data_IF_285460981001
#
_entry.id   IF_285460981001
#
_cell.length_a   1.000
_cell.length_b   1.000
_cell.length_c   1.000
_cell.angle_alpha   90.00
_cell.angle_beta   90.00
_cell.angle_gamma   90.00
#
_symmetry.space_group_name_H-M   'P 1'
#
loop_
_entity.id
_entity.type
_entity.pdbx_description
1 polymer ?
#
# COMPACT_ATOMS: atom_id res chain seq x y z
N UNK A 1 -40.34 -70.81 43.00
CA UNK A 1 -39.30 -71.28 43.03
C UNK A 1 -37.95 -70.85 42.30
N UNK A 2 -37.03 -70.84 42.14
CA UNK A 2 -35.75 -70.15 41.30
C UNK A 2 -35.51 -68.59 41.30
N UNK A 3 -34.45 -67.93 41.54
CA UNK A 3 -34.37 -66.84 41.64
C UNK A 3 -34.16 -66.50 40.21
N UNK A 4 -34.11 -65.03 40.04
CA UNK A 4 -32.89 -64.03 38.70
C UNK A 4 -31.91 -63.07 39.56
N UNK A 5 -30.74 -63.08 39.59
CA UNK A 5 -30.15 -62.33 40.12
C UNK A 5 -30.13 -60.85 39.91
N UNK A 6 -29.94 -59.30 40.36
CA UNK A 6 -29.81 -58.49 40.71
C UNK A 6 -28.47 -57.97 39.53
N UNK A 7 -28.64 -57.15 38.86
CA UNK A 7 -27.57 -56.35 38.12
C UNK A 7 -27.64 -55.22 38.58
N UNK A 8 -26.55 -54.96 39.68
CA UNK A 8 -26.19 -53.81 39.50
C UNK A 8 -25.36 -53.06 38.51
N UNK A 9 -26.50 -51.78 38.08
CA UNK A 9 -25.28 -50.67 37.57
C UNK A 9 -24.36 -49.94 37.74
N UNK A 10 -23.05 -49.99 37.31
CA UNK A 10 -22.11 -49.46 38.01
C UNK A 10 -22.28 -48.33 37.33
N UNK A 11 -22.80 -47.23 38.02
CA UNK A 11 -22.22 -45.82 37.79
C UNK A 11 -20.87 -45.01 38.10
N UNK A 12 -20.10 -44.95 36.57
CA UNK A 12 -18.70 -44.36 36.66
C UNK A 12 -18.45 -42.45 37.26
N UNK A 13 -17.82 -42.64 38.18
CA UNK A 13 -17.89 -41.66 38.82
C UNK A 13 -17.41 -40.38 37.39
N UNK A 14 -17.74 -38.74 37.59
CA UNK A 14 -17.23 -38.13 36.45
C UNK A 14 -15.71 -37.88 36.98
N UNK A 15 -14.90 -38.02 35.98
CA UNK A 15 -13.53 -37.59 35.86
C UNK A 15 -13.38 -36.22 36.15
N UNK A 16 -13.41 -35.85 37.40
CA UNK A 16 -12.87 -34.41 38.05
C UNK A 16 -11.22 -34.49 37.43
N UNK A 17 -11.27 -33.75 36.33
CA UNK A 17 -9.71 -33.24 36.20
C UNK A 17 -8.95 -32.41 37.50
N UNK A 18 -7.80 -32.91 37.97
CA UNK A 18 -7.45 -32.42 38.84
C UNK A 18 -7.43 -30.67 38.86
N UNK A 19 -7.76 -30.28 40.05
CA UNK A 19 -7.77 -28.76 39.74
C UNK A 19 -5.89 -28.53 39.41
N UNK A 20 -4.51 -29.21 39.68
CA UNK A 20 -3.51 -29.13 39.41
C UNK A 20 -3.68 -29.17 38.01
N UNK A 21 -4.17 -30.00 37.25
CA UNK A 21 -3.72 -30.19 35.87
C UNK A 21 -4.66 -29.13 34.86
N UNK A 22 -5.72 -28.07 35.50
CA UNK A 22 -6.24 -27.12 34.89
C UNK A 22 -5.50 -26.00 35.57
N UNK A 23 -4.97 -25.97 36.62
CA UNK A 23 -3.76 -25.08 37.07
C UNK A 23 -2.45 -25.16 35.98
N UNK A 24 -2.19 -26.22 35.71
CA UNK A 24 -1.10 -26.50 35.22
C UNK A 24 -0.69 -26.13 33.40
N UNK A 25 -2.50 -25.89 32.81
CA UNK A 25 -2.75 -25.38 31.54
C UNK A 25 -2.62 -24.21 31.56
N UNK A 26 -2.90 -23.88 32.37
CA UNK A 26 -3.43 -22.18 32.40
C UNK A 26 -2.20 -21.94 32.77
N UNK A 27 -1.19 -22.08 33.61
CA UNK A 27 0.34 -21.96 33.83
C UNK A 27 0.67 -22.09 32.28
N UNK A 28 0.53 -22.74 31.68
CA UNK A 28 1.51 -23.12 30.68
C UNK A 28 0.69 -22.46 29.14
N UNK A 29 -0.48 -22.26 29.41
CA UNK A 29 -0.95 -20.49 28.39
C UNK A 29 -0.39 -19.05 28.93
N UNK A 30 -0.37 -18.98 29.91
CA UNK A 30 0.34 -17.85 30.05
C UNK A 30 1.91 -17.58 30.08
N UNK A 31 2.39 -18.69 30.28
CA UNK A 31 3.67 -18.54 29.94
C UNK A 31 3.58 -18.50 28.28
N UNK A 32 2.97 -19.32 28.01
CA UNK A 32 3.45 -19.32 26.15
C UNK A 32 2.95 -17.35 25.63
N UNK A 33 1.93 -16.96 26.48
CA UNK A 33 1.60 -15.58 25.98
C UNK A 33 2.44 -14.66 26.53
N UNK A 34 2.49 -14.61 27.49
CA UNK A 34 4.35 -13.83 27.95
C UNK A 34 5.71 -13.91 27.55
N UNK A 35 6.25 -15.17 26.63
CA UNK A 35 7.06 -15.84 26.04
C UNK A 35 6.84 -15.11 24.46
N UNK A 36 5.49 -15.27 24.12
CA UNK A 36 4.94 -14.25 22.72
C UNK A 36 4.77 -13.08 22.96
N UNK A 37 4.34 -12.34 24.13
CA UNK A 37 4.65 -11.22 24.53
C UNK A 37 5.74 -10.75 25.00
N UNK A 38 7.07 -11.19 25.21
CA UNK A 38 8.53 -11.07 25.41
C UNK A 38 9.06 -10.92 24.28
N UNK A 39 8.77 -11.74 23.34
CA UNK A 39 9.41 -12.24 21.93
C UNK A 39 8.50 -10.73 20.79
N UNK A 40 7.54 -10.33 21.30
CA UNK A 40 6.87 -9.45 20.09
C UNK A 40 7.51 -7.79 21.27
N UNK A 41 7.59 -8.02 22.25
CA UNK A 41 8.01 -6.68 23.11
C UNK A 41 9.40 -6.98 23.15
N UNK A 42 10.25 -7.79 22.79
CA UNK A 42 11.48 -7.78 22.73
C UNK A 42 11.61 -5.79 21.39
N UNK A 43 12.10 -4.84 21.69
CA UNK A 43 12.59 -4.11 21.11
C UNK A 43 13.30 -4.39 19.70
N UNK A 44 12.88 -5.22 18.28
CA UNK A 44 13.17 -5.05 17.11
C UNK A 44 14.01 -3.59 17.57
N UNK A 45 15.67 -3.39 18.04
CA UNK A 45 16.08 -2.49 18.84
C UNK A 45 16.05 -1.35 17.52
N UNK A 46 15.33 -0.36 17.68
CA UNK A 46 15.35 1.23 17.12
C UNK A 46 16.81 1.71 17.74
N UNK A 47 17.91 1.07 17.87
CA UNK A 47 18.84 1.63 17.84
C UNK A 47 18.82 2.39 16.28
N UNK A 48 18.34 3.84 16.37
CA UNK A 48 18.92 4.48 15.72
C UNK A 48 20.64 4.75 15.18
N UNK A 49 20.47 3.38 14.18
CA UNK A 49 21.36 3.60 13.28
C UNK A 49 20.85 3.74 12.29
N UNK A 50 20.97 4.53 11.51
CA UNK A 50 20.37 4.38 9.85
C UNK A 50 21.43 3.64 8.62
N UNK A 51 21.33 2.00 8.98
CA UNK A 51 21.61 1.09 8.62
C UNK A 51 21.62 1.76 7.16
N UNK A 52 22.15 1.93 6.63
CA UNK A 52 22.20 2.02 4.62
C UNK A 52 21.71 1.00 4.49
N UNK A 53 20.76 0.85 3.83
CA UNK A 53 20.20 -0.21 3.05
C UNK A 53 20.86 -0.43 2.32
N UNK A 54 21.61 -1.50 2.22
CA UNK A 54 22.63 -1.50 0.68
C UNK A 54 21.90 -1.91 -0.52
N UNK A 55 22.09 -0.39 -1.07
CA UNK A 55 21.44 -0.15 -2.39
C UNK A 55 20.45 0.64 -3.12
N UNK A 56 20.02 1.93 -1.49
CA UNK A 56 19.42 2.56 -1.43
C UNK A 56 20.62 3.59 -2.50
N UNK A 57 20.31 4.67 -3.19
CA UNK A 57 21.13 5.84 -3.80
C UNK A 57 20.53 6.82 -3.12
N UNK A 58 21.48 7.89 -3.05
CA UNK A 58 21.50 9.32 -2.19
C UNK A 58 20.24 9.99 -2.88
N UNK A 59 19.59 11.03 -2.07
CA UNK A 59 18.88 12.05 -2.48
C UNK A 59 19.82 12.35 -4.03
N UNK A 60 18.31 12.73 -4.86
CA UNK A 60 18.42 13.23 -6.39
C UNK A 60 19.37 12.37 -7.25
N UNK A 61 19.66 11.34 -6.86
CA UNK A 61 20.46 10.10 -7.63
C UNK A 61 19.39 8.71 -7.65
N UNK A 62 19.67 8.00 -9.08
CA UNK A 62 18.91 6.38 -9.12
C UNK A 62 19.79 5.22 -9.36
N UNK A 63 19.56 4.41 -9.23
CA UNK A 63 20.14 3.40 -9.99
C UNK A 63 19.63 2.09 -10.54
N UNK A 64 19.01 2.02 -11.53
CA UNK A 64 18.67 1.18 -12.76
C UNK A 64 18.96 -0.08 -13.34
N UNK A 65 18.03 -0.96 -12.49
CA UNK A 65 18.98 -2.81 -13.53
C UNK A 65 20.37 -3.00 -13.24
N UNK A 66 20.83 -3.51 -14.18
CA UNK A 66 22.41 -3.89 -13.74
C UNK A 66 23.39 -2.47 -12.99
N UNK A 67 23.38 -1.35 -13.22
CA UNK A 67 23.99 -0.21 -13.13
C UNK A 67 24.99 -0.35 -11.75
N UNK A 68 26.03 -0.27 -11.75
CA UNK A 68 26.98 -0.67 -10.45
C UNK A 68 26.68 0.68 -9.58
N UNK A 69 27.28 2.27 -10.21
CA UNK A 69 27.27 3.37 -9.38
C UNK A 69 25.99 4.14 -9.47
N UNK A 70 25.20 4.75 -8.66
CA UNK A 70 24.15 5.86 -8.76
C UNK A 70 24.42 6.80 -9.48
N UNK A 71 23.51 7.39 -10.46
CA UNK A 71 23.89 8.53 -11.00
C UNK A 71 22.66 9.51 -10.94
N UNK A 72 23.34 10.51 -11.34
CA UNK A 72 21.69 11.77 -10.42
C UNK A 72 20.97 11.61 -11.65
N UNK A 73 19.61 11.87 -11.10
CA UNK A 73 18.46 12.11 -12.27
C UNK A 73 18.68 13.40 -13.14
N UNK A 74 18.04 12.45 -14.46
CA UNK A 74 18.49 13.13 -15.68
C UNK A 74 17.68 14.47 -16.16
N UNK A 75 18.56 14.99 -16.15
CA UNK A 75 17.72 16.75 -16.55
C UNK A 75 16.83 16.62 -17.90
N UNK A 76 16.26 17.68 -18.28
CA UNK A 76 15.47 18.18 -18.97
C UNK A 76 16.73 18.26 -20.79
N UNK A 77 17.64 18.32 -20.59
CA UNK A 77 18.41 18.09 -21.72
C UNK A 77 18.77 16.59 -22.34
N UNK A 78 19.33 16.02 -21.33
CA UNK A 78 19.58 14.46 -21.43
C UNK A 78 18.12 14.13 -21.67
N UNK A 79 17.31 14.23 -21.13
CA UNK A 79 16.12 13.64 -21.10
C UNK A 79 15.50 13.93 -22.91
N UNK A 80 15.49 14.75 -23.15
CA UNK A 80 15.30 15.33 -24.74
C UNK A 80 15.93 14.66 -25.54
N UNK A 81 17.55 14.35 -25.30
CA UNK A 81 18.81 13.66 -26.31
C UNK A 81 18.77 12.31 -25.99
N UNK A 82 18.56 11.79 -24.82
CA UNK A 82 18.63 10.16 -24.59
C UNK A 82 17.10 9.34 -24.25
N UNK A 83 16.38 9.86 -24.31
CA UNK A 83 14.87 9.14 -24.09
C UNK A 83 13.96 8.81 -25.40
N UNK A 84 13.87 8.09 -25.67
CA UNK A 84 12.73 7.79 -27.02
C UNK A 84 11.77 7.18 -26.53
N UNK A 85 10.10 7.85 -26.51
CA UNK A 85 9.32 7.52 -26.32
C UNK A 85 8.88 6.64 -27.28
N UNK A 86 8.44 5.51 -27.08
CA UNK A 86 7.85 4.24 -28.03
C UNK A 86 6.33 4.07 -28.00
N UNK A 87 5.67 4.16 -27.09
CA UNK A 87 3.79 3.80 -27.09
C UNK A 87 2.96 4.57 -26.03
N UNK A 88 1.71 4.87 -26.52
CA UNK A 88 1.41 5.32 -24.99
C UNK A 88 0.89 4.09 -24.32
N UNK A 89 0.84 3.92 -22.65
CA UNK A 89 0.53 2.36 -22.16
C UNK A 89 -0.79 2.79 -21.17
N UNK A 90 -0.65 4.16 -21.10
CA UNK A 90 -1.96 4.59 -19.73
C UNK A 90 -2.19 6.03 -20.41
N UNK A 91 -3.72 6.34 -19.29
CA UNK A 91 -3.57 7.99 -19.19
C UNK A 91 -4.53 7.83 -18.24
N UNK A 92 -4.44 9.15 -17.32
CA UNK A 92 -5.32 9.61 -16.29
C UNK A 92 -5.61 10.99 -16.54
N UNK A 93 -6.43 11.48 -15.59
CA UNK A 93 -6.90 12.89 -15.75
C UNK A 93 -5.56 14.01 -15.84
N UNK A 94 -4.64 13.53 -14.69
CA UNK A 94 -3.46 14.27 -14.63
C UNK A 94 -2.70 14.08 -15.48
N UNK A 95 -2.16 12.65 -15.99
CA UNK A 95 -0.77 12.41 -16.57
C UNK A 95 -1.62 11.47 -17.76
N UNK A 96 -0.23 11.93 -19.39
CA UNK A 96 -0.51 10.42 -20.32
C UNK A 96 0.76 9.75 -20.03
N UNK A 97 1.12 8.43 -19.76
CA UNK A 97 2.20 7.62 -19.71
C UNK A 97 2.52 6.71 -21.17
N UNK A 98 3.54 7.22 -21.40
CA UNK A 98 4.61 6.71 -22.51
C UNK A 98 5.89 5.24 -22.06
N UNK A 99 5.48 4.52 -22.69
CA UNK A 99 6.59 3.50 -22.54
C UNK A 99 7.35 4.20 -23.62
N UNK A 100 8.91 4.02 -22.72
CA UNK A 100 9.68 5.18 -23.26
C UNK A 100 11.29 3.69 -23.25
N UNK A 101 12.02 4.32 -23.60
CA UNK A 101 13.80 3.85 -24.05
C UNK A 101 14.79 4.40 -23.65
N UNK A 102 15.98 4.44 -22.57
CA UNK A 102 16.75 4.94 -22.05
C UNK A 102 17.56 3.93 -21.76
N UNK A 103 18.87 4.47 -22.72
CA UNK A 103 20.35 3.28 -22.75
C UNK A 103 19.52 1.83 -22.95
N UNK A 104 18.78 1.18 -23.53
CA UNK A 104 18.85 -0.11 -23.57
C UNK A 104 17.11 0.04 -22.51
N UNK A 105 17.27 0.43 -21.51
CA UNK A 105 16.59 0.15 -20.45
C UNK A 105 15.37 0.80 -20.75
N UNK A 106 14.15 -0.34 -20.40
CA UNK A 106 12.75 0.75 -20.56
C UNK A 106 12.45 0.91 -19.48
N UNK A 107 11.89 2.60 -19.33
CA UNK A 107 11.22 3.59 -18.62
C UNK A 107 9.89 4.06 -18.92
N UNK A 108 9.18 4.89 -18.16
CA UNK A 108 8.18 5.67 -18.19
C UNK A 108 8.40 6.98 -18.12
N UNK A 109 7.52 7.47 -19.40
CA UNK A 109 7.86 9.13 -19.06
C UNK A 109 6.16 9.42 -18.99
N UNK A 110 6.05 9.98 -17.98
CA UNK A 110 4.77 10.73 -17.50
C UNK A 110 4.45 12.30 -18.05
N UNK A 111 3.51 12.34 -18.79
CA UNK A 111 3.51 13.94 -19.26
C UNK A 111 1.85 14.64 -18.84
N UNK A 112 1.74 15.72 -18.43
CA UNK A 112 0.81 16.70 -18.09
C UNK A 112 -0.22 16.69 -19.04
N UNK A 113 -1.63 16.22 -18.88
CA UNK A 113 -2.54 15.94 -19.65
C UNK A 113 -2.96 17.18 -20.27
N UNK A 114 -3.37 17.87 -19.23
CA UNK A 114 -4.60 19.31 -18.95
C UNK A 114 -3.56 20.27 -18.77
N UNK A 115 -3.33 21.49 -19.01
CA UNK A 115 -2.75 22.39 -18.49
C UNK A 115 -3.12 22.82 -17.29
N UNK A 116 -4.62 22.60 -17.00
CA UNK A 116 -5.33 23.34 -15.83
C UNK A 116 -5.28 22.23 -14.66
N UNK A 117 -4.55 20.80 -14.46
CA UNK A 117 -3.91 20.36 -13.51
C UNK A 117 -2.42 20.22 -13.45
N UNK A 118 -1.90 21.33 -13.94
CA UNK A 118 -0.76 21.90 -13.38
C UNK A 118 -0.03 21.60 -12.02
N UNK A 119 -1.16 22.38 -11.32
CA UNK A 119 -0.29 22.29 -9.78
C UNK A 119 -0.96 20.71 -9.71
N UNK A 120 -2.02 19.54 -9.25
CA UNK A 120 -1.36 18.60 -8.79
C UNK A 120 -0.29 17.51 -9.70
N UNK A 121 0.22 18.23 -10.80
CA UNK A 121 1.38 17.32 -11.92
C UNK A 121 2.70 17.57 -10.90
N UNK A 122 2.66 18.97 -10.36
CA UNK A 122 3.47 19.61 -9.41
C UNK A 122 4.14 19.33 -8.20
N UNK A 123 2.52 18.98 -7.87
CA UNK A 123 2.40 18.59 -6.54
C UNK A 123 2.64 16.98 -6.25
N UNK A 124 2.25 16.06 -7.68
CA UNK A 124 2.94 14.96 -7.64
C UNK A 124 4.54 14.68 -7.69
N UNK A 125 5.21 15.58 -8.34
CA UNK A 125 6.65 15.48 -8.39
C UNK A 125 7.16 16.01 -7.63
N UNK A 126 6.44 16.64 -6.67
CA UNK A 126 7.84 16.90 -5.22
C UNK A 126 7.70 16.06 -4.62
N UNK A 127 6.28 15.79 -4.25
CA UNK A 127 5.74 14.23 -3.71
C UNK A 127 6.80 13.37 -3.94
N UNK A 128 6.80 12.88 -5.04
CA UNK A 128 8.00 11.64 -5.86
C UNK A 128 9.12 11.83 -5.55
N UNK A 129 9.91 13.00 -5.89
CA UNK A 129 11.32 13.66 -5.06
C UNK A 129 11.29 13.17 -3.43
N UNK A 130 10.59 13.88 -3.18
CA UNK A 130 10.47 13.45 -1.31
C UNK A 130 10.22 12.59 -0.73
N UNK A 131 9.33 11.67 -1.37
CA UNK A 131 8.92 10.16 -1.11
C UNK A 131 10.08 8.93 -1.57
N UNK A 132 11.23 9.37 -2.22
CA UNK A 132 11.66 7.83 -2.91
C UNK A 132 12.37 7.28 -1.93
N UNK A 133 11.50 6.37 -1.85
CA UNK A 133 12.29 5.04 -0.46
C UNK A 133 12.02 3.26 -1.45
N UNK A 134 11.84 2.65 -1.14
CA UNK A 134 11.45 0.97 -1.49
C UNK A 134 10.13 1.10 -1.80
N UNK A 135 9.14 2.07 -0.79
CA UNK A 135 8.01 1.79 -1.03
C UNK A 135 7.49 2.39 -2.58
N UNK A 136 8.38 3.53 -2.75
CA UNK A 136 7.32 4.37 -4.31
C UNK A 136 8.30 4.08 -5.65
N UNK A 137 7.63 4.29 -6.41
CA UNK A 137 8.34 4.34 -7.96
C UNK A 137 9.35 4.85 -7.88
N UNK A 138 10.55 4.24 -8.59
CA UNK A 138 12.09 5.13 -8.60
C UNK A 138 12.21 6.30 -9.52
N UNK A 139 11.89 6.95 -8.92
CA UNK A 139 12.47 8.20 -9.98
C UNK A 139 13.87 8.78 -11.02
N UNK A 140 13.63 8.96 -12.19
CA UNK A 140 14.94 8.58 -12.73
C UNK A 140 15.14 9.89 -13.41
N UNK A 141 14.34 10.97 -13.76
CA UNK A 141 14.53 12.11 -14.07
C UNK A 141 13.35 12.79 -14.30
N UNK A 142 13.45 14.34 -14.41
CA UNK A 142 12.34 15.12 -14.54
C UNK A 142 12.72 16.75 -15.81
N UNK A 143 11.32 17.10 -16.09
CA UNK A 143 11.50 18.17 -16.83
C UNK A 143 10.64 19.04 -16.07
N UNK A 144 10.62 20.20 -15.46
CA UNK A 144 9.47 21.07 -14.70
C UNK A 144 8.98 22.01 -16.11
N UNK A 145 9.74 22.82 -16.74
CA UNK A 145 9.49 23.26 -17.86
C UNK A 145 8.43 22.59 -18.97
N UNK A 146 8.72 21.48 -19.03
CA UNK A 146 8.23 20.55 -20.26
C UNK A 146 6.67 19.66 -19.28
N UNK A 147 6.84 20.09 -18.05
CA UNK A 147 5.82 18.88 -17.32
C UNK A 147 6.08 17.60 -17.69
N UNK A 148 7.08 16.96 -17.59
CA UNK A 148 7.55 15.80 -17.72
C UNK A 148 8.25 14.97 -16.65
N UNK A 149 7.60 13.78 -16.13
CA UNK A 149 8.49 12.48 -15.01
C UNK A 149 9.04 11.65 -15.73
N UNK A 150 10.03 11.15 -15.17
CA UNK A 150 10.89 9.81 -16.51
C UNK A 150 10.55 8.89 -14.86
N UNK A 151 10.00 7.87 -14.62
CA UNK A 151 10.30 6.51 -13.89
C UNK A 151 10.41 5.15 -14.39
N UNK A 152 11.09 4.90 -13.43
CA UNK A 152 11.27 3.11 -13.63
C UNK A 152 10.24 2.17 -14.14
N UNK A 153 9.93 1.35 -15.14
CA UNK A 153 9.30 0.81 -15.81
C UNK A 153 9.05 -0.69 -15.11
N UNK A 154 8.01 -1.05 -14.35
CA UNK A 154 7.26 -2.20 -14.22
C UNK A 154 6.25 -2.72 -14.65
N UNK A 155 6.40 -4.06 -15.89
CA UNK A 155 6.03 -4.51 -16.79
C UNK A 155 5.06 -5.34 -16.16
N UNK A 156 4.76 -5.49 -14.74
CA UNK A 156 3.12 -6.56 -15.23
C UNK A 156 1.97 -5.13 -14.58
N UNK A 157 2.99 -3.83 -14.44
CA UNK A 157 1.91 -2.80 -14.34
C UNK A 157 0.95 -2.43 -13.21
N UNK A 158 0.03 -2.00 -13.18
CA UNK A 158 -1.01 -1.49 -12.33
C UNK A 158 -1.37 -2.87 -11.61
N UNK A 159 -1.19 -2.79 -9.91
CA UNK A 159 -2.08 -3.61 -9.08
C UNK A 159 -3.50 -4.22 -9.24
N UNK A 160 -4.40 -3.32 -9.97
CA UNK A 160 -5.27 -3.62 -10.70
C UNK A 160 -5.29 -5.13 -11.21
N UNK A 161 -4.53 -5.26 -12.53
CA UNK A 161 -3.77 -6.64 -13.01
C UNK A 161 -3.76 -7.49 -12.78
N UNK A 162 -3.86 -7.18 -10.85
CA UNK A 162 -2.51 -8.59 -9.95
C UNK A 162 -3.56 -10.27 -10.46
N UNK A 163 -4.98 -10.18 -10.54
CA UNK A 163 -5.23 -11.74 -10.77
C UNK A 163 -4.91 -12.10 -12.21
N UNK A 164 -5.06 -11.54 -13.00
CA UNK A 164 -5.04 -11.34 -14.43
C UNK A 164 -3.54 -12.39 -14.24
N UNK A 165 -2.14 -11.34 -14.02
CA UNK A 165 -0.47 -11.70 -13.80
C UNK A 165 -0.60 -13.00 -13.30
N UNK A 166 -1.35 -13.40 -11.83
CA UNK A 166 -1.03 -14.78 -11.04
C UNK A 166 -1.61 -15.50 -12.09
N UNK A 167 -3.00 -15.24 -12.80
CA UNK A 167 -3.38 -16.77 -13.49
C UNK A 167 -2.26 -17.08 -14.66
N UNK A 168 -1.59 -16.32 -15.40
CA UNK A 168 -0.33 -16.22 -16.13
C UNK A 168 0.15 -17.51 -16.23
N UNK A 169 0.41 -18.72 -16.81
CA UNK A 169 1.25 -19.86 -16.72
C UNK A 169 2.81 -19.50 -16.43
N UNK A 170 3.24 -18.24 -16.80
CA UNK A 170 4.82 -17.86 -16.08
C UNK A 170 4.12 -17.41 -13.99
N UNK A 171 3.92 -16.83 -13.86
CA UNK A 171 3.50 -16.39 -12.52
C UNK A 171 2.59 -17.28 -12.05
N UNK A 172 2.07 -18.39 -12.59
CA UNK A 172 0.93 -19.38 -11.35
C UNK A 172 1.69 -19.84 -10.03
N UNK A 173 2.68 -19.94 -9.91
CA UNK A 173 3.90 -20.59 -8.72
C UNK A 173 3.75 -19.26 -7.93
N UNK A 174 3.46 -18.11 -7.95
CA UNK A 174 3.42 -17.21 -7.51
C UNK A 174 1.93 -17.25 -6.65
N UNK A 175 1.15 -17.41 -7.17
CA UNK A 175 -0.21 -17.82 -6.67
C UNK A 175 -0.47 -18.06 -5.39
N UNK A 176 0.27 -17.89 -4.44
CA UNK A 176 0.13 -18.54 -3.13
C UNK A 176 -0.80 -17.81 -2.14
N UNK A 177 -1.15 -18.13 -1.55
CA UNK A 177 -1.79 -17.23 -0.18
C UNK A 177 -0.54 -16.40 0.42
N UNK A 178 0.59 -17.20 0.55
CA UNK A 178 1.43 -16.59 1.45
C UNK A 178 2.14 -15.37 0.86
N UNK A 179 2.38 -15.75 -0.82
CA UNK A 179 3.11 -14.31 -1.69
C UNK A 179 1.66 -13.46 -1.43
N UNK A 180 0.38 -13.48 -1.55
CA UNK A 180 -0.61 -12.50 -1.27
C UNK A 180 -0.39 -11.58 -0.23
N UNK A 181 -0.18 -12.50 0.55
CA UNK A 181 -0.38 -11.71 1.94
C UNK A 181 1.01 -10.59 2.51
N UNK A 182 2.45 -11.33 1.52
CA UNK A 182 2.76 -10.12 1.82
C UNK A 182 2.86 -8.75 0.91
N UNK A 183 2.41 -9.08 -0.17
CA UNK A 183 1.45 -8.17 -1.21
C UNK A 183 0.73 -7.32 -0.70
N UNK A 184 -0.61 -7.73 0.63
CA UNK A 184 -1.12 -6.95 1.13
C UNK A 184 -0.25 -6.77 2.65
N UNK A 185 0.89 -7.08 3.31
CA UNK A 185 1.78 -6.19 3.91
C UNK A 185 2.45 -5.36 3.19
N UNK A 186 2.79 -5.50 1.79
CA UNK A 186 3.47 -4.20 0.97
C UNK A 186 2.72 -2.88 1.07
N UNK A 187 1.58 -3.53 0.62
CA UNK A 187 0.23 -2.20 0.65
C UNK A 187 0.37 -1.44 2.05
N UNK A 188 0.09 -2.24 3.35
CA UNK A 188 0.20 -1.50 4.57
C UNK A 188 1.20 -1.32 4.86
N UNK A 189 2.82 -1.77 4.78
CA UNK A 189 3.78 -0.89 4.90
C UNK A 189 3.82 0.32 4.25
N UNK A 190 3.37 0.90 2.57
CA UNK A 190 3.17 1.78 1.94
C UNK A 190 2.29 3.33 2.59
N UNK A 191 1.49 2.40 3.31
CA UNK A 191 0.41 3.40 3.82
C UNK A 191 0.91 3.96 5.38
N UNK A 192 1.35 2.85 6.02
CA UNK A 192 2.33 3.15 7.16
C UNK A 192 3.37 4.35 6.96
N UNK A 193 3.99 3.70 5.97
CA UNK A 193 5.50 4.65 5.57
C UNK A 193 4.48 6.19 4.43
N UNK A 194 3.64 6.73 4.16
CA UNK A 194 2.64 8.12 3.79
C UNK A 194 2.45 8.86 4.66
N UNK A 195 1.93 7.82 6.26
CA UNK A 195 1.42 8.25 7.58
C UNK A 195 2.39 8.63 8.52
N UNK A 196 3.86 8.33 7.75
CA UNK A 196 5.28 8.84 8.69
C UNK A 196 6.36 8.76 7.73
N UNK A 197 5.73 10.03 6.63
CA UNK A 197 6.31 10.10 5.71
C UNK A 197 7.81 11.39 6.09
N UNK A 198 8.84 11.72 5.66
CA UNK A 198 9.44 12.46 5.85
C UNK A 198 8.63 14.37 6.02
N UNK A 199 7.68 14.21 5.09
CA UNK A 199 7.26 15.56 5.27
C UNK A 199 5.63 15.76 6.42
N UNK A 200 5.73 14.85 6.77
CA UNK A 200 4.66 14.71 7.84
C UNK A 200 3.65 13.63 7.61
N UNK A 201 2.50 13.50 8.23
CA UNK A 201 1.31 12.75 7.53
C UNK A 201 0.48 12.70 6.67
N UNK A 202 0.87 12.06 5.26
CA UNK A 202 0.06 12.17 4.30
C UNK A 202 -1.28 11.51 4.14
N UNK A 203 -2.04 12.32 3.25
CA UNK A 203 -3.56 10.95 3.00
C UNK A 203 -3.42 10.32 1.85
N UNK A 204 -3.58 9.48 1.04
CA UNK A 204 -3.93 8.96 -0.12
C UNK A 204 -5.48 9.46 -0.75
N UNK A 205 -5.35 10.64 -1.25
CA UNK A 205 -6.60 10.94 -1.33
C UNK A 205 -7.25 10.29 -2.94
N UNK A 206 -6.36 9.94 -3.62
CA UNK A 206 -7.37 9.57 -5.13
C UNK A 206 -7.53 7.95 -5.11
N UNK A 207 -8.68 7.69 -4.49
CA UNK A 207 -9.10 5.94 -3.42
C UNK A 207 -10.14 6.02 -3.19
N UNK A 208 -11.23 6.57 -4.20
CA UNK A 208 -12.53 6.46 -3.94
C UNK A 208 -13.34 5.43 -4.25
N UNK A 209 -12.61 4.55 -4.43
CA UNK A 209 -13.17 3.46 -5.23
C UNK A 209 -12.14 1.98 -5.31
N UNK A 210 -12.37 0.69 -5.00
CA UNK A 210 -11.19 -0.47 -4.79
C UNK A 210 -10.26 -0.14 -6.40
N UNK A 211 -11.24 0.16 -7.79
CA UNK A 211 -10.57 0.06 -8.60
C UNK A 211 -9.50 1.61 -9.12
N UNK A 212 -9.99 2.57 -8.29
CA UNK A 212 -9.45 3.95 -8.49
C UNK A 212 -8.57 3.63 -7.46
N UNK A 213 -8.46 2.64 -6.01
CA UNK A 213 -7.13 2.85 -5.61
C UNK A 213 -6.22 1.67 -5.92
N UNK A 214 -5.84 0.57 -6.93
CA UNK A 214 -5.45 -0.42 -7.19
C UNK A 214 -4.83 0.15 -8.52
N UNK A 215 -5.49 1.56 -9.13
CA UNK A 215 -4.30 2.15 -10.24
C UNK A 215 -3.30 3.06 -9.79
N UNK A 216 -3.26 3.76 -8.39
CA UNK A 216 -2.43 3.90 -8.18
C UNK A 216 -0.58 3.80 -7.83
N UNK A 217 -1.17 2.13 -7.46
CA UNK A 217 0.28 1.30 -7.31
C UNK A 217 0.70 0.20 -8.17
N UNK A 218 1.76 -0.19 -8.07
CA UNK A 218 2.27 -0.93 -9.38
C UNK A 218 2.95 -2.46 -8.98
N UNK A 219 2.76 -3.07 -9.53
CA UNK A 219 3.67 -4.18 -9.30
C UNK A 219 4.75 -4.44 -9.81
N UNK A 220 5.70 -4.62 -9.48
CA UNK A 220 7.22 -5.07 -9.77
C UNK A 220 7.43 -6.70 -10.09
N UNK A 221 8.32 -6.77 -11.00
CA UNK A 221 8.42 -8.09 -11.34
C UNK A 221 8.95 -9.13 -10.39
N UNK A 222 9.41 -8.63 -9.26
CA UNK A 222 9.80 -9.30 -8.20
C UNK A 222 8.66 -9.65 -6.91
N UNK A 223 7.58 -9.18 -7.52
CA UNK A 223 6.38 -9.45 -6.80
C UNK A 223 6.63 -8.69 -5.70
N UNK A 224 6.23 -7.26 -5.62
CA UNK A 224 6.10 -6.16 -4.67
C UNK A 224 5.57 -4.48 -4.80
N UNK A 225 4.95 -4.45 -3.87
CA UNK A 225 4.00 -3.18 -4.46
C UNK A 225 4.99 -2.09 -4.26
N UNK A 226 4.27 -1.20 -5.06
CA UNK A 226 5.06 0.90 -4.99
C UNK A 226 3.97 1.32 -5.40
N UNK A 227 3.94 2.33 -4.70
CA UNK A 227 2.96 3.47 -4.71
C UNK A 227 3.81 4.50 -5.69
N UNK A 228 2.78 4.87 -6.90
CA UNK A 228 3.01 5.54 -8.78
C UNK A 228 2.28 6.87 -8.63
N UNK A 229 0.94 7.09 -8.13
CA UNK A 229 0.81 8.13 -8.40
C UNK A 229 0.34 8.73 -6.93
N UNK A 230 0.68 9.76 -7.41
CA UNK A 230 1.16 10.63 -6.17
C UNK A 230 0.54 12.40 -5.76
N UNK A 231 -0.12 12.28 -7.04
CA UNK A 231 -0.89 13.51 -6.99
C UNK A 231 -1.79 14.16 -6.09
N UNK A 232 -2.22 13.61 -5.50
CA UNK A 232 -3.54 13.86 -4.09
C UNK A 232 -2.96 13.27 -2.80
N UNK A 233 -1.80 14.10 -2.28
CA UNK A 233 -1.67 13.51 -0.94
C UNK A 233 -0.89 14.48 -0.23
N UNK A 234 -2.58 14.92 0.33
CA UNK A 234 -2.93 16.28 1.46
C UNK A 234 -2.08 15.85 2.29
N UNK A 235 -1.59 16.72 3.37
CA UNK A 235 -0.88 16.71 4.56
C UNK A 235 -1.80 17.14 5.56
N UNK A 236 -1.73 16.41 6.85
CA UNK A 236 -2.03 16.55 8.35
C UNK A 236 -1.36 16.92 9.21
N UNK A 237 -1.87 18.11 9.53
CA UNK A 237 -0.84 18.31 10.78
C UNK A 237 -1.65 18.97 11.97
N UNK A 238 -2.05 17.37 13.24
CA UNK A 238 -3.09 17.78 14.08
C UNK A 238 -2.15 18.92 14.89
N UNK A 239 -1.18 19.35 15.34
CA UNK A 239 -0.07 20.10 15.86
C UNK A 239 -0.65 21.94 15.40
N UNK A 240 -1.00 21.97 14.25
CA UNK A 240 -1.49 22.92 13.72
C UNK A 240 -2.66 22.68 13.90
N UNK A 241 -3.96 21.82 13.92
CA UNK A 241 -4.86 21.72 13.75
C UNK A 241 -6.05 21.72 12.56
N UNK A 242 -4.91 20.89 11.30
CA UNK A 242 -4.74 20.98 10.37
C UNK A 242 -4.99 19.94 9.79
N UNK A 243 -6.66 19.47 9.23
CA UNK A 243 -7.03 18.24 8.52
C UNK A 243 -7.19 18.68 7.20
N UNK A 244 -7.63 17.64 6.74
CA UNK A 244 -7.67 17.17 5.19
C UNK A 244 -9.11 16.58 4.39
N UNK A 245 -9.46 17.35 3.20
CA UNK A 245 -10.74 17.05 2.49
C UNK A 245 -10.01 16.37 1.42
N UNK A 246 -10.58 15.17 0.45
CA UNK A 246 -9.84 14.26 -0.62
C UNK A 246 -11.08 15.57 -1.76
N UNK A 247 -10.75 16.18 -2.35
CA UNK A 247 -11.27 17.49 -3.77
C UNK A 247 -12.01 17.87 -2.97
N UNK A 248 -13.09 18.38 -4.15
CA UNK A 248 -13.95 19.39 -3.77
C UNK A 248 -15.46 19.30 -4.07
N UNK A 249 -15.49 17.64 -4.26
CA UNK A 249 -17.04 16.91 -4.68
C UNK A 249 -17.35 16.22 -3.70
N UNK A 250 -18.68 16.06 -3.43
CA UNK A 250 -19.49 14.95 -2.69
C UNK A 250 -18.90 13.54 -2.83
N UNK A 251 -18.41 12.75 -1.59
CA UNK A 251 -17.84 11.46 -1.99
C UNK A 251 -19.15 10.85 -1.70
N UNK A 252 -19.29 9.05 -2.01
CA UNK A 252 -20.31 8.98 -1.92
C UNK A 252 -19.98 6.93 -2.23
N UNK A 253 -20.45 6.11 -1.46
CA UNK A 253 -20.77 4.70 -1.42
C UNK A 253 -20.03 4.06 -0.04
N UNK A 254 -19.80 3.27 -0.06
CA UNK A 254 -19.45 2.24 1.37
C UNK A 254 -17.84 2.79 1.14
N UNK A 255 -17.10 2.70 0.23
CA UNK A 255 -15.66 2.31 -0.17
C UNK A 255 -15.51 3.82 0.92
N UNK A 256 -15.69 4.77 0.45
CA UNK A 256 -14.85 5.80 1.57
C UNK A 256 -15.08 5.98 2.90
N UNK A 257 -14.60 6.68 3.78
CA UNK A 257 -14.37 6.38 4.99
C UNK A 257 -15.87 7.00 5.09
N UNK A 258 -16.80 6.49 6.64
CA UNK A 258 -18.00 7.45 6.71
C UNK A 258 -17.86 9.17 6.91
N UNK A 259 -16.72 9.24 7.55
CA UNK A 259 -16.38 11.14 8.03
C UNK A 259 -16.45 11.16 6.59
N UNK A 260 -15.94 10.53 4.96
CA UNK A 260 -15.89 11.34 4.31
C UNK A 260 -16.92 11.74 3.43
N UNK A 261 -18.18 11.50 4.33
CA UNK A 261 -19.70 11.53 3.47
C UNK A 261 -20.36 13.10 4.29
N UNK A 262 -20.62 13.71 3.48
CA UNK A 262 -21.85 14.81 3.61
C UNK A 262 -22.67 14.13 4.74
N UNK A 263 -22.18 15.13 6.10
CA UNK A 263 -22.75 14.61 7.34
C UNK A 263 -23.73 15.27 7.88
N UNK A 264 -24.96 16.25 6.85
CA UNK A 264 -25.88 17.07 7.36
C UNK A 264 -27.00 16.49 6.30
N UNK A 265 -27.35 15.33 5.99
CA UNK A 265 -28.04 14.81 5.43
C UNK A 265 -28.78 14.89 4.24
N UNK A 266 -29.81 14.13 3.71
CA UNK A 266 -30.50 14.90 1.92
C UNK A 266 -31.16 16.33 1.95
N UNK A 267 -31.71 16.85 2.94
CA UNK A 267 -32.33 18.01 2.74
C UNK A 267 -31.35 19.21 2.95
N UNK A 268 -30.18 18.89 3.07
CA UNK A 268 -29.17 20.12 2.57
C UNK A 268 -28.17 19.90 1.18
N UNK A 269 -28.54 20.40 0.62
CA UNK A 269 -27.36 20.33 -0.24
C UNK A 269 -25.74 20.48 -0.06
N UNK A 270 -24.68 19.75 -0.75
CA UNK A 270 -23.17 19.75 -0.60
C UNK A 270 -22.87 20.91 -1.03
N UNK A 271 -22.22 21.34 0.25
CA UNK A 271 -21.47 22.42 -0.09
C UNK A 271 -19.66 22.20 0.61
N UNK A 272 -18.69 22.43 -0.11
CA UNK A 272 -17.59 21.71 0.06
C UNK A 272 -17.50 22.97 1.10
N UNK A 273 -17.54 24.45 1.31
CA UNK A 273 -16.69 25.07 2.12
C UNK A 273 -17.33 24.69 4.16
N UNK A 274 -18.34 23.69 3.90
CA UNK A 274 -19.29 22.93 4.89
C UNK A 274 -18.90 22.09 5.52
N UNK A 275 -17.94 21.12 4.38
CA UNK A 275 -17.72 19.98 4.69
C UNK A 275 -16.65 19.64 5.73
N UNK A 276 -16.88 18.50 7.03
CA UNK A 276 -16.01 18.54 7.89
C UNK A 276 -14.72 18.04 7.74
N UNK A 277 -13.26 18.55 7.73
CA UNK A 277 -12.24 17.97 7.22
C UNK A 277 -12.08 16.91 8.04
N UNK A 278 -11.32 15.25 7.39
CA UNK A 278 -10.67 14.04 7.87
C UNK A 278 -9.48 14.27 8.26
N UNK A 279 -8.88 12.96 8.72
CA UNK A 279 -7.54 12.79 9.11
C UNK A 279 -7.12 11.47 7.87
N UNK A 280 -6.11 10.79 8.67
CA UNK A 280 -5.19 9.58 7.82
C UNK A 280 -5.61 8.43 8.10
N UNK A 281 -7.17 8.22 9.08
CA UNK A 281 -7.89 6.79 9.33
C UNK A 281 -8.84 6.79 8.07
N UNK A 282 -8.95 7.98 7.07
CA UNK A 282 -9.50 7.53 5.81
C UNK A 282 -8.76 6.71 4.84
N UNK A 283 -7.33 6.22 4.98
CA UNK A 283 -6.83 5.79 4.16
C UNK A 283 -6.76 3.72 5.17
N UNK A 284 -6.86 3.89 6.07
CA UNK A 284 -6.94 2.44 7.20
C UNK A 284 -8.73 1.83 6.90
N UNK A 285 -9.59 3.23 7.00
CA UNK A 285 -11.04 2.41 6.45
C UNK A 285 -10.75 1.97 5.48
N UNK A 286 -10.13 1.66 4.29
CA UNK A 286 -10.16 1.10 2.78
C UNK A 286 -8.59 -0.10 2.87
N UNK A 287 -8.12 -0.69 3.99
CA UNK A 287 -7.47 -1.20 4.07
C UNK A 287 -7.86 -2.94 3.88
N UNK A 288 -9.27 -3.25 4.70
CA UNK A 288 -9.22 -4.22 4.42
C UNK A 288 -9.90 -5.08 2.78
N UNK A 289 -10.65 -3.99 2.19
CA UNK A 289 -10.67 -4.11 0.91
C UNK A 289 -10.02 -4.49 0.33
N UNK A 290 -8.90 -3.84 0.01
CA UNK A 290 -7.67 -3.57 -0.69
C UNK A 290 -7.17 -5.22 -0.03
N UNK A 291 -6.94 -5.49 0.94
CA UNK A 291 -5.97 -6.71 1.19
C UNK A 291 -6.67 -7.84 0.70
N UNK A 292 -8.80 -7.39 0.99
CA UNK A 292 -9.27 -9.11 0.61
C UNK A 292 -9.23 -9.32 -1.29
N UNK A 293 -8.90 -8.07 -1.60
CA UNK A 293 -8.68 -8.05 -3.01
C UNK A 293 -7.50 -9.03 -3.63
N UNK A 294 -6.28 -8.33 -2.76
CA UNK A 294 -4.76 -8.69 -2.82
C UNK A 294 -5.21 -10.16 -2.68
N UNK A 295 -5.34 -10.85 -1.70
CA UNK A 295 -5.47 -12.37 -1.24
C UNK A 295 -6.09 -13.08 -1.97
N UNK A 296 -7.50 -12.56 -2.07
CA UNK A 296 -8.14 -13.31 -3.10
C UNK A 296 -8.60 -14.42 -2.70
N UNK A 297 -9.11 -15.80 -3.86
CA UNK A 297 -9.43 -16.81 -3.38
C UNK A 297 -8.42 -17.61 -3.63
N UNK A 298 -7.71 -18.62 -3.45
CA UNK A 298 -6.47 -19.25 -3.26
C UNK A 298 -6.68 -20.14 -2.32
N UNK A 299 -5.97 -21.27 -2.23
CA UNK A 299 -6.44 -22.46 -1.12
C UNK A 299 -5.40 -21.89 0.14
N UNK A 300 -6.06 -22.01 0.87
CA UNK A 300 -5.30 -20.98 2.77
C UNK A 300 -6.01 -19.68 2.92
N UNK A 301 -6.32 -18.93 1.64
CA UNK A 301 -6.26 -17.30 1.67
C UNK A 301 -7.47 -17.50 2.94
N UNK A 302 -8.73 -18.15 2.92
CA UNK A 302 -9.57 -18.08 4.13
C UNK A 302 -9.43 -17.85 5.68
N UNK A 303 -8.03 -18.52 5.96
CA UNK A 303 -7.34 -18.76 7.41
C UNK A 303 -6.80 -17.38 7.98
N UNK A 304 -6.65 -16.18 6.31
CA UNK A 304 -6.10 -14.84 7.29
C UNK A 304 -7.06 -13.74 7.10
#
# INVERSE_FOLDING_TARGET
MEKKPHLVRREFPPRQVPALSLALLLAAVLLLNALLYLYLSEPRGSTGRAESQPGLCPFGHFKLGGMKNCSPWLSCEAMNREVRKLKRVGEGAVKKVFLSEWKENKVVVSQLTNPELKEDFLHGLRMLKSLQSQHVVRLLGFCEEQFTILTEYHPLGSLRGLNETLHMPKYKAMNTWHRRLMLAIDYVSIIRYLHNSPLGTLVMCDSNDLDKVLSQYLLTSDFHILVNDLDALPLVNRSAGRLVKCGHRELRGEFVAPEQHWPYGEEVPFEDDLMPPYDEKTDIWKIPDVSSFVLGHVEGSDIV
#
